data_IF_157575236783
#
_entry.id   IF_157575236783
#
_cell.length_a   1.000
_cell.length_b   1.000
_cell.length_c   1.000
_cell.angle_alpha   90.00
_cell.angle_beta   90.00
_cell.angle_gamma   90.00
#
_symmetry.space_group_name_H-M   'P 1'
#
loop_
_entity.id
_entity.type
_entity.pdbx_description
1 polymer ?
#
# COMPACT_ATOMS: atom_id res chain seq x y z
N UNK A 1 17.90 13.95 -12.20
CA UNK A 1 16.20 14.00 -11.22
C UNK A 1 15.46 13.20 -12.02
N UNK A 2 15.44 12.33 -11.82
CA UNK A 2 14.43 11.38 -12.68
C UNK A 2 13.05 11.71 -12.67
N UNK A 3 12.27 12.46 -12.83
CA UNK A 3 10.97 13.25 -13.02
C UNK A 3 10.14 11.60 -13.57
N UNK A 4 10.22 10.69 -13.55
CA UNK A 4 9.24 9.66 -13.38
C UNK A 4 8.46 9.86 -13.68
N UNK A 5 7.91 10.11 -14.81
CA UNK A 5 6.29 10.80 -15.14
C UNK A 5 5.13 9.89 -14.39
N UNK A 6 4.44 10.37 -13.34
CA UNK A 6 3.73 9.47 -12.18
C UNK A 6 2.60 9.11 -12.82
N UNK A 7 2.20 9.91 -13.95
CA UNK A 7 1.31 9.65 -15.04
C UNK A 7 1.87 7.85 -15.49
N UNK A 8 2.81 7.94 -15.53
CA UNK A 8 3.39 6.71 -16.61
C UNK A 8 3.55 5.75 -15.70
N UNK A 9 3.24 5.76 -14.18
CA UNK A 9 3.00 4.69 -13.16
C UNK A 9 1.63 4.19 -13.32
N UNK A 10 2.16 2.85 -13.71
CA UNK A 10 0.76 1.95 -13.59
C UNK A 10 0.52 1.22 -12.14
N UNK A 11 -0.29 2.28 -11.43
CA UNK A 11 -0.78 2.35 -10.35
C UNK A 11 -1.65 1.36 -9.57
N UNK A 12 -2.14 0.95 -10.95
CA UNK A 12 -2.86 -0.49 -10.97
C UNK A 12 -2.02 -1.82 -10.90
N UNK A 13 -0.84 -1.92 -11.76
CA UNK A 13 -0.07 -3.29 -11.44
C UNK A 13 1.12 -2.78 -9.97
N UNK A 14 1.03 -1.73 -9.69
CA UNK A 14 1.59 -1.47 -8.30
C UNK A 14 0.68 -1.68 -6.72
N UNK A 15 -0.56 -1.06 -6.79
CA UNK A 15 -1.41 -1.93 -6.14
C UNK A 15 -1.40 -3.52 -6.28
N UNK A 16 -1.73 -4.06 -7.08
CA UNK A 16 -1.56 -5.57 -7.34
C UNK A 16 -0.84 -5.98 -6.76
N UNK A 17 0.82 -5.47 -7.30
CA UNK A 17 1.86 -6.14 -6.38
C UNK A 17 1.77 -6.09 -4.96
N UNK A 18 1.33 -4.65 -5.00
CA UNK A 18 1.44 -4.62 -2.96
C UNK A 18 0.04 -5.57 -2.25
N UNK A 19 -0.33 -5.76 -2.58
CA UNK A 19 -1.80 -6.40 -2.47
C UNK A 19 -1.32 -7.76 -2.60
N UNK A 20 -0.35 -8.57 -3.36
CA UNK A 20 -0.11 -9.86 -3.61
C UNK A 20 0.82 -10.20 -2.33
N UNK A 21 1.62 -9.44 -2.17
CA UNK A 21 2.89 -9.35 -1.20
C UNK A 21 2.08 -9.20 0.28
N UNK A 22 1.14 -8.70 0.57
CA UNK A 22 0.82 -8.11 1.81
C UNK A 22 -0.27 -9.33 2.23
N UNK A 23 -0.99 -10.04 0.95
CA UNK A 23 -1.67 -11.49 1.02
C UNK A 23 -0.43 -12.82 1.63
N UNK A 24 0.59 -12.35 0.67
CA UNK A 24 1.44 -13.33 0.91
C UNK A 24 1.92 -13.62 2.37
N UNK A 25 2.72 -12.39 2.86
CA UNK A 25 3.38 -11.98 4.55
C UNK A 25 1.77 -11.99 5.59
N UNK A 26 0.80 -11.82 5.38
CA UNK A 26 -0.38 -11.88 6.69
C UNK A 26 -1.34 -12.72 5.59
N UNK A 27 -0.80 -14.20 5.65
CA UNK A 27 -2.02 -15.41 4.98
C UNK A 27 -3.43 -15.09 5.89
N UNK A 28 -3.34 -14.58 6.93
CA UNK A 28 -4.79 -15.09 8.11
C UNK A 28 -5.71 -13.83 7.95
N UNK A 29 -4.99 -12.15 7.06
CA UNK A 29 -5.76 -11.21 7.19
C UNK A 29 -6.80 -11.45 5.74
N UNK A 30 -7.54 -10.67 5.83
CA UNK A 30 -8.55 -10.76 4.57
C UNK A 30 -8.61 -9.59 3.81
N UNK A 31 -7.34 -9.28 2.52
CA UNK A 31 -7.86 -8.61 2.02
C UNK A 31 -8.95 -7.89 1.10
N UNK A 32 -9.15 -6.18 1.14
CA UNK A 32 -10.33 -5.94 0.63
C UNK A 32 -10.04 -5.47 -0.91
N UNK A 33 -10.76 -6.24 -1.50
CA UNK A 33 -10.73 -6.08 -2.98
C UNK A 33 -10.75 -5.29 -3.57
N UNK A 34 -11.47 -4.24 -3.13
CA UNK A 34 -12.34 -2.82 -4.01
C UNK A 34 -11.00 -2.21 -3.20
N UNK A 35 -10.15 -1.55 -4.04
CA UNK A 35 -9.60 -0.28 -3.56
C UNK A 35 -10.69 1.34 -3.52
N UNK A 36 -10.60 1.67 -2.90
CA UNK A 36 -11.43 2.95 -2.45
C UNK A 36 -10.52 4.33 -2.89
N UNK A 37 -9.36 4.17 -2.57
CA UNK A 37 -8.96 5.25 -2.91
C UNK A 37 -6.96 4.99 -2.78
N UNK A 38 -6.50 5.70 -3.82
CA UNK A 38 -4.87 5.63 -4.52
C UNK A 38 -4.62 7.28 -3.79
N UNK A 39 -3.56 7.54 -3.13
CA UNK A 39 -2.90 8.91 -2.86
C UNK A 39 -1.71 8.67 -2.24
N UNK A 40 -1.11 9.32 -3.42
CA UNK A 40 0.65 9.57 -3.41
C UNK A 40 1.48 10.70 -3.21
N UNK A 41 1.76 10.58 -2.43
CA UNK A 41 1.96 12.34 -1.54
C UNK A 41 3.73 12.29 -1.89
N UNK A 42 4.32 13.06 -3.10
CA UNK A 42 5.76 12.58 -3.24
C UNK A 42 6.49 12.95 -3.06
N UNK A 43 5.85 14.32 -2.13
CA UNK A 43 7.07 14.96 -0.85
C UNK A 43 7.16 14.54 0.79
N UNK A 44 5.95 13.33 0.79
CA UNK A 44 6.53 12.55 1.95
C UNK A 44 6.94 11.40 1.53
N UNK A 45 7.43 11.17 0.13
CA UNK A 45 7.79 9.32 -0.57
C UNK A 45 6.90 8.15 -0.21
N UNK A 46 5.54 8.71 -0.05
CA UNK A 46 4.09 7.79 0.61
C UNK A 46 3.45 7.73 -0.65
N UNK A 47 3.34 6.38 -0.48
CA UNK A 47 2.11 5.78 -1.30
C UNK A 47 0.77 5.30 -0.01
N UNK A 48 -0.33 5.93 -0.62
CA UNK A 48 -1.32 5.12 0.74
C UNK A 48 -2.22 4.53 -0.15
N UNK A 49 -2.68 3.41 0.13
CA UNK A 49 -3.68 2.82 -1.03
C UNK A 49 -5.28 2.62 0.21
N UNK A 50 -6.05 2.83 0.65
CA UNK A 50 -7.36 2.80 1.23
C UNK A 50 -8.21 1.86 0.43
N UNK A 51 -8.72 0.63 1.03
CA UNK A 51 -9.87 -0.30 0.86
C UNK A 51 -11.46 -0.08 1.76
N UNK A 52 -11.31 0.60 2.23
CA UNK A 52 -12.65 0.96 3.45
C UNK A 52 -13.13 2.03 3.88
N UNK A 53 -13.96 2.42 3.97
CA UNK A 53 -14.34 3.86 4.53
C UNK A 53 -14.29 4.17 5.88
N UNK A 54 -13.83 3.11 6.89
CA UNK A 54 -14.04 3.30 8.08
C UNK A 54 -12.94 3.34 8.58
N UNK A 55 -11.96 4.66 9.30
CA UNK A 55 -10.88 4.83 9.18
C UNK A 55 -10.20 4.45 10.96
N UNK A 56 -11.70 5.11 11.69
CA UNK A 56 -11.31 5.34 13.08
C UNK A 56 -11.17 3.97 14.38
N UNK A 57 -11.03 2.95 13.86
CA UNK A 57 -10.59 2.11 14.52
C UNK A 57 -9.69 1.00 14.46
N UNK A 58 -8.75 1.30 13.11
CA UNK A 58 -7.67 0.67 12.68
C UNK A 58 -6.58 0.18 13.56
N UNK A 59 -5.83 -0.63 13.69
CA UNK A 59 -4.74 -1.26 14.45
C UNK A 59 -3.33 -1.04 13.04
N UNK A 60 -2.38 -0.67 13.61
CA UNK A 60 -1.28 -0.52 12.41
C UNK A 60 -0.04 -1.48 12.95
N UNK A 61 -0.23 -2.71 11.79
CA UNK A 61 0.87 -3.23 11.65
C UNK A 61 2.26 -3.11 10.53
N UNK A 62 3.35 -3.48 11.16
CA UNK A 62 4.51 -3.48 10.09
C UNK A 62 4.47 -4.64 9.12
N UNK A 63 4.72 -4.60 7.67
CA UNK A 63 5.06 -5.45 6.97
C UNK A 63 6.00 -5.42 6.70
N UNK A 64 7.73 -6.45 6.44
CA UNK A 64 8.34 -5.85 5.97
C UNK A 64 9.51 -4.41 6.80
N UNK A 65 9.54 -3.46 5.83
CA UNK A 65 10.63 -2.69 5.97
C UNK A 65 9.19 -1.37 5.74
N UNK A 66 8.80 -1.13 4.76
CA UNK A 66 8.13 -0.30 3.83
C UNK A 66 6.61 0.15 4.29
N UNK A 67 6.20 -1.67 4.56
CA UNK A 67 5.14 -1.27 4.46
C UNK A 67 4.28 -1.26 6.07
N UNK A 68 3.21 -0.59 6.35
CA UNK A 68 2.43 -0.38 7.11
C UNK A 68 1.22 -0.32 7.01
N UNK A 69 0.48 -1.90 7.10
CA UNK A 69 -0.56 -2.20 7.05
C UNK A 69 -1.81 -1.73 8.49
N UNK A 70 -2.91 -0.88 7.71
CA UNK A 70 -4.03 -0.66 8.83
C UNK A 70 -4.63 -1.85 8.88
N UNK A 71 -5.38 -2.63 10.09
CA UNK A 71 -6.32 -3.84 10.12
C UNK A 71 -7.40 -3.29 10.87
N UNK A 72 -8.32 -4.29 10.55
CA UNK A 72 -9.21 -4.19 11.21
C UNK A 72 -10.53 -5.25 11.29
N UNK A 73 -10.81 -5.59 12.47
CA UNK A 73 -11.91 -7.04 12.42
C UNK A 73 -11.23 -8.00 11.15
N UNK A 74 -10.00 -8.28 11.27
CA UNK A 74 -9.13 -9.35 10.79
C UNK A 74 -9.14 -8.92 8.87
N UNK A 75 -9.38 -7.67 8.74
CA UNK A 75 -9.43 -7.47 7.18
C UNK A 75 -8.39 -6.06 7.20
N UNK A 76 -7.80 -6.31 6.40
CA UNK A 76 -6.87 -4.75 5.58
C UNK A 76 -7.54 -3.48 5.07
N UNK A 77 -7.92 -2.61 6.04
CA UNK A 77 -8.30 -1.80 5.70
C UNK A 77 -7.65 -0.44 4.99
N UNK A 78 -6.11 -0.18 4.82
CA UNK A 78 -5.55 0.49 4.30
C UNK A 78 -4.07 0.10 4.30
N UNK A 79 -3.69 1.06 3.66
CA UNK A 79 -1.67 0.45 3.02
C UNK A 79 -0.77 1.19 3.03
N UNK A 80 -0.18 1.88 3.69
CA UNK A 80 0.77 2.72 3.84
C UNK A 80 2.13 2.17 3.55
N UNK A 81 2.80 2.96 1.90
CA UNK A 81 4.49 2.32 1.98
C UNK A 81 4.96 3.88 2.01
N UNK A 82 6.14 3.78 2.78
CA UNK A 82 7.28 4.87 3.09
C UNK A 82 8.56 4.14 3.34
N UNK A 83 9.61 4.22 2.94
CA UNK A 83 9.65 5.40 1.77
C UNK A 83 9.33 4.50 0.22
N UNK A 84 8.35 5.64 -0.69
CA UNK A 84 7.84 4.78 -1.63
C UNK A 84 8.71 4.14 -2.66
N UNK A 85 9.79 5.38 -2.87
CA UNK A 85 10.76 5.35 -3.90
C UNK A 85 11.63 4.10 -4.15
N UNK A 86 11.95 3.72 -2.30
CA UNK A 86 12.86 2.85 -1.86
C UNK A 86 11.81 1.52 -2.04
N UNK A 87 10.71 1.39 -1.72
CA UNK A 87 9.71 0.07 -1.85
C UNK A 87 9.83 -0.11 -4.17
N UNK A 88 9.52 0.87 -4.72
CA UNK A 88 9.56 0.41 -6.13
C UNK A 88 11.05 0.22 -6.36
N UNK A 89 11.70 0.70 -6.12
CA UNK A 89 13.16 0.13 -6.52
C UNK A 89 14.04 -1.22 -5.97
N UNK A 90 13.23 -1.51 -4.88
CA UNK A 90 13.83 -3.09 -4.17
C UNK A 90 12.47 -4.21 -4.26
N UNK A 91 11.23 -3.91 -5.21
CA UNK A 91 10.46 -4.83 -5.35
C UNK A 91 10.79 -5.06 -6.91
N UNK A 92 11.18 -4.24 -7.89
CA UNK A 92 11.24 -3.92 -9.14
C UNK A 92 10.22 -4.47 -9.83
N UNK A 93 9.26 -3.03 -9.02
CA UNK A 93 7.72 -2.80 -9.92
C UNK A 93 8.00 -1.74 -10.84
#
# INVERSE_FOLDING_TARGET
MAYQDLLSIDLRRIVKSIINYVSREMPNLTMCERVLEVSLEPDLDLLYVRFNEERDYAYGEYIGNYIHAFIRDNRVVAIEITPFSKFIKEFKI
#
